data_IF_547859005519
#
_entry.id   IF_547859005519
#
_cell.length_a   1.000
_cell.length_b   1.000
_cell.length_c   1.000
_cell.angle_alpha   90.00
_cell.angle_beta   90.00
_cell.angle_gamma   90.00
#
_symmetry.space_group_name_H-M   'P 1'
#
loop_
_entity.id
_entity.type
_entity.pdbx_description
1 polymer ?
#
# COMPACT_ATOMS: atom_id res chain seq x y z
N UNK A 1 3.29 -0.39 -6.98
CA UNK A 1 1.90 -1.17 -7.03
C UNK A 1 2.46 -2.14 -6.92
N UNK A 2 2.17 -3.17 -5.82
CA UNK A 2 2.48 -4.20 -5.29
C UNK A 2 1.83 -5.28 -6.46
N UNK A 3 2.48 -6.61 -6.45
CA UNK A 3 2.17 -7.64 -6.77
C UNK A 3 0.43 -7.79 -6.73
N UNK A 4 0.07 -7.88 -5.12
CA UNK A 4 -1.31 -8.10 -5.20
C UNK A 4 -2.19 -7.04 -5.23
N UNK A 5 -1.85 -5.97 -6.27
CA UNK A 5 -3.12 -4.85 -6.18
C UNK A 5 -4.41 -5.37 -7.04
N UNK A 6 -5.35 -4.95 -6.71
CA UNK A 6 -6.35 -5.93 -6.65
C UNK A 6 -7.68 -6.78 -6.48
N UNK A 7 -6.27 -7.32 -5.41
CA UNK A 7 -7.09 -8.32 -4.69
C UNK A 7 -7.36 -8.38 -3.17
N UNK A 8 -8.12 -9.31 -3.06
CA UNK A 8 -8.25 -9.31 -1.53
C UNK A 8 -8.18 -10.59 -0.57
N UNK A 9 -7.97 -10.17 0.70
CA UNK A 9 -6.90 -11.67 0.89
C UNK A 9 -7.64 -12.50 2.15
N UNK A 10 -8.68 -13.20 2.50
CA UNK A 10 -9.35 -13.34 3.51
C UNK A 10 -8.18 -14.68 4.33
N UNK A 11 -8.54 -13.98 5.80
CA UNK A 11 -7.45 -14.71 6.87
C UNK A 11 -8.63 -14.73 8.13
N UNK A 12 -7.92 -15.69 8.88
CA UNK A 12 -7.91 -15.29 10.49
C UNK A 12 -7.13 -15.29 11.87
N UNK A 13 -7.56 -14.94 12.52
CA UNK A 13 -7.05 -14.53 13.80
C UNK A 13 -7.24 -15.86 14.90
N UNK A 14 -6.17 -16.45 15.49
CA UNK A 14 -6.96 -17.23 16.34
C UNK A 14 -6.09 -16.83 17.88
N UNK A 15 -7.16 -16.49 18.34
CA UNK A 15 -6.83 -15.83 19.82
C UNK A 15 -6.74 -16.61 20.76
N UNK A 16 -5.59 -17.43 21.44
CA UNK A 16 -5.43 -18.29 23.08
C UNK A 16 -6.56 -17.36 23.78
N UNK A 17 -6.74 -18.38 24.84
CA UNK A 17 -7.40 -18.19 25.92
C UNK A 17 -6.55 -17.04 27.03
N UNK A 18 -5.46 -17.41 26.37
CA UNK A 18 -4.46 -15.97 27.47
C UNK A 18 -4.09 -14.83 26.59
N UNK A 19 -4.55 -14.21 25.88
CA UNK A 19 -4.73 -13.22 25.19
C UNK A 19 -5.56 -12.15 26.28
N UNK A 20 -4.86 -11.08 26.38
CA UNK A 20 -3.61 -10.26 25.60
C UNK A 20 -2.65 -10.37 26.19
N UNK A 21 -2.10 -11.49 26.82
CA UNK A 21 -0.56 -11.90 26.89
C UNK A 21 0.23 -12.66 26.00
N UNK A 22 -0.94 -13.20 25.96
CA UNK A 22 0.10 -14.32 24.69
C UNK A 22 -0.50 -13.84 23.06
N UNK A 23 0.46 -13.89 22.27
CA UNK A 23 0.04 -13.56 20.42
C UNK A 23 -0.94 -14.29 20.05
N UNK A 24 -1.85 -14.09 19.02
CA UNK A 24 -2.61 -15.08 18.28
C UNK A 24 -1.98 -15.69 17.26
N UNK A 25 -2.63 -16.70 16.74
CA UNK A 25 -2.09 -18.17 15.73
C UNK A 25 -2.95 -17.02 14.01
N UNK A 26 -1.99 -16.63 13.00
CA UNK A 26 -2.61 -16.52 11.83
C UNK A 26 -2.32 -17.02 10.72
N UNK A 27 -3.41 -16.53 10.36
CA UNK A 27 -3.90 -17.88 8.96
C UNK A 27 -4.47 -17.50 7.37
N UNK A 28 -3.56 -17.22 6.26
CA UNK A 28 -4.41 -16.89 5.46
C UNK A 28 -5.26 -18.03 5.05
N UNK A 29 -6.49 -17.83 4.19
CA UNK A 29 -7.39 -18.49 3.48
C UNK A 29 -7.50 -18.74 1.88
N UNK A 30 -7.43 -16.98 1.43
CA UNK A 30 -7.63 -16.63 0.17
C UNK A 30 -5.65 -17.04 -0.44
N UNK A 31 -5.79 -17.76 -1.73
CA UNK A 31 -4.38 -18.55 -2.65
C UNK A 31 -3.85 -17.02 -3.10
N UNK A 32 -2.93 -16.43 -2.77
CA UNK A 32 -2.15 -15.31 -2.26
C UNK A 32 -0.57 -15.22 -3.26
N UNK A 33 0.13 -16.24 -3.42
CA UNK A 33 1.33 -15.94 -3.57
C UNK A 33 2.63 -15.78 -2.82
N UNK A 34 2.33 -15.66 -1.33
CA UNK A 34 3.29 -15.29 -0.67
C UNK A 34 3.23 -16.31 0.22
N UNK A 35 2.14 -16.97 0.83
CA UNK A 35 1.67 -17.22 2.63
C UNK A 35 1.20 -18.65 1.90
N UNK A 36 1.19 -19.72 2.39
CA UNK A 36 0.58 -21.01 2.59
C UNK A 36 -0.63 -20.89 2.62
N UNK A 37 -1.74 -21.37 2.18
CA UNK A 37 -2.76 -21.04 2.72
C UNK A 37 -2.91 -22.17 4.00
N UNK A 38 -4.30 -22.10 5.10
CA UNK A 38 -4.74 -22.53 6.47
C UNK A 38 -3.50 -23.10 6.92
N UNK A 39 -2.22 -22.85 6.62
CA UNK A 39 -1.14 -23.16 7.44
C UNK A 39 -0.87 -21.91 8.30
N UNK A 40 -0.17 -22.46 9.86
CA UNK A 40 0.26 -20.97 10.87
C UNK A 40 1.63 -20.70 10.31
N UNK A 41 1.53 -19.25 10.10
CA UNK A 41 2.45 -17.66 9.75
C UNK A 41 3.22 -17.78 10.93
N UNK A 42 4.59 -18.01 10.84
CA UNK A 42 5.42 -17.67 11.87
C UNK A 42 6.28 -15.85 11.64
N UNK A 43 5.32 -14.99 12.11
CA UNK A 43 5.64 -13.63 12.41
C UNK A 43 6.15 -12.98 13.33
N UNK A 44 6.90 -11.72 13.86
CA UNK A 44 7.37 -11.37 14.77
C UNK A 44 6.24 -10.86 15.98
N UNK A 45 4.97 -10.80 14.98
CA UNK A 45 3.89 -10.26 16.22
C UNK A 45 2.71 -11.62 16.41
N UNK A 46 3.04 -13.22 15.96
CA UNK A 46 2.56 -14.12 16.31
C UNK A 46 3.26 -15.10 17.77
N UNK A 47 2.14 -16.02 17.97
CA UNK A 47 2.91 -17.44 18.79
C UNK A 47 4.12 -18.08 18.37
N UNK A 48 4.71 -17.42 17.71
CA UNK A 48 6.24 -18.08 17.43
C UNK A 48 7.27 -17.47 18.31
N UNK A 49 6.94 -16.43 18.46
CA UNK A 49 7.72 -15.13 19.28
C UNK A 49 7.27 -14.68 20.13
N UNK A 50 6.43 -15.36 21.64
CA UNK A 50 6.26 -14.85 22.52
C UNK A 50 7.07 -13.86 23.37
N UNK A 51 8.73 -14.15 23.11
CA UNK A 51 9.71 -13.13 24.05
C UNK A 51 9.57 -11.36 23.38
N UNK A 52 8.96 -11.63 21.95
CA UNK A 52 8.98 -10.05 21.19
C UNK A 52 7.66 -9.36 21.08
N UNK A 53 6.35 -10.46 21.78
CA UNK A 53 4.84 -10.20 21.98
C UNK A 53 5.06 -8.99 22.78
N UNK A 54 4.32 -7.40 22.57
CA UNK A 54 3.91 -6.92 23.28
C UNK A 54 2.50 -6.79 23.38
N UNK A 55 1.84 -6.93 24.83
CA UNK A 55 0.34 -6.83 24.81
C UNK A 55 -0.59 -6.00 24.91
N UNK A 56 0.05 -4.63 24.40
CA UNK A 56 -0.30 -3.64 24.17
C UNK A 56 -0.56 -3.51 22.88
N UNK A 57 -0.30 -4.17 21.96
CA UNK A 57 -0.37 -4.02 20.61
C UNK A 57 -2.07 -4.97 19.88
N UNK A 58 -2.74 -3.78 19.60
CA UNK A 58 -4.78 -4.03 19.00
C UNK A 58 -4.45 -5.07 17.92
N UNK A 59 -5.78 -5.53 17.99
CA UNK A 59 -5.92 -6.33 16.45
C UNK A 59 -5.57 -5.64 15.41
N UNK A 60 -6.06 -3.95 14.97
CA UNK A 60 -5.22 -3.24 14.18
C UNK A 60 -3.63 -3.33 14.18
N UNK A 61 -2.72 -3.08 14.69
CA UNK A 61 -1.42 -2.98 14.99
C UNK A 61 -1.07 -4.56 14.25
N UNK A 62 -1.06 -5.66 14.55
CA UNK A 62 -1.54 -7.17 14.34
C UNK A 62 -1.92 -6.55 12.64
N UNK A 63 -2.88 -6.70 11.80
CA UNK A 63 -3.25 -6.35 10.76
C UNK A 63 -2.49 -5.57 9.80
N UNK A 64 -2.07 -4.46 10.73
CA UNK A 64 -1.49 -3.72 10.08
C UNK A 64 0.06 -4.65 10.02
N UNK A 65 1.07 -4.98 10.45
CA UNK A 65 1.80 -5.87 10.91
C UNK A 65 2.28 -6.89 9.69
N UNK A 66 0.82 -7.69 9.67
CA UNK A 66 0.31 -8.87 8.61
C UNK A 66 1.00 -8.17 7.32
N UNK A 67 0.16 -7.23 6.78
CA UNK A 67 0.28 -6.88 5.54
C UNK A 67 1.63 -6.07 5.01
N UNK A 68 2.36 -5.67 6.00
CA UNK A 68 3.86 -5.19 5.86
C UNK A 68 4.53 -6.39 5.81
N UNK A 69 4.64 -7.76 6.43
CA UNK A 69 5.17 -9.12 6.18
C UNK A 69 4.80 -9.53 4.62
N UNK A 70 3.68 -9.27 4.02
CA UNK A 70 3.05 -9.32 2.85
C UNK A 70 3.44 -9.15 1.46
N UNK A 71 3.67 -7.81 1.88
CA UNK A 71 4.60 -6.68 0.50
C UNK A 71 6.15 -6.96 0.88
N UNK A 72 7.00 -7.45 1.93
CA UNK A 72 8.03 -8.21 1.98
C UNK A 72 8.16 -9.38 1.09
N UNK A 73 9.82 -9.72 0.70
CA UNK A 73 9.84 -10.52 0.71
C UNK A 73 10.94 -11.94 1.27
N UNK A 74 11.19 -11.12 2.43
CA UNK A 74 11.85 -12.46 3.41
C UNK A 74 11.29 -13.58 3.62
N UNK A 75 12.19 -14.80 3.61
CA UNK A 75 11.31 -16.01 3.94
C UNK A 75 11.06 -15.63 5.59
N UNK A 76 9.85 -16.78 5.76
CA UNK A 76 9.29 -16.80 6.94
C UNK A 76 8.84 -18.26 6.90
N UNK A 77 8.25 -19.14 8.14
CA UNK A 77 7.38 -20.35 8.22
C UNK A 77 6.20 -20.02 7.57
N UNK A 78 5.62 -21.15 7.14
CA UNK A 78 4.57 -20.49 6.15
C UNK A 78 4.15 -19.92 4.55
N UNK A 79 5.39 -19.24 4.82
CA UNK A 79 5.41 -18.55 3.40
C UNK A 79 6.15 -19.67 2.15
N UNK A 80 6.02 -19.17 0.98
CA UNK A 80 5.81 -19.48 -0.38
C UNK A 80 6.64 -18.75 -1.32
N UNK A 81 7.55 -19.12 -1.94
CA UNK A 81 7.93 -18.36 -3.13
C UNK A 81 7.34 -18.74 -4.28
N UNK A 82 6.72 -17.83 -5.08
CA UNK A 82 5.99 -17.96 -6.45
C UNK A 82 6.38 -16.73 -7.28
N UNK A 83 6.19 -16.62 -8.75
CA UNK A 83 6.49 -15.18 -9.76
C UNK A 83 5.22 -14.50 -9.22
N UNK A 84 6.49 -12.88 -9.38
CA UNK A 84 4.73 -12.06 -9.40
C UNK A 84 3.65 -11.82 -10.47
N UNK A 85 3.81 -12.71 -11.33
CA UNK A 85 2.99 -13.55 -12.53
C UNK A 85 1.93 -13.98 -11.90
N UNK A 86 2.30 -14.75 -11.15
CA UNK A 86 1.63 -16.09 -10.17
C UNK A 86 1.01 -14.77 -9.41
N UNK A 87 1.57 -13.92 -8.48
CA UNK A 87 0.65 -13.53 -7.67
C UNK A 87 -0.47 -12.56 -8.42
N UNK A 88 0.16 -11.67 -9.33
CA UNK A 88 -1.02 -10.84 -10.16
C UNK A 88 -2.33 -12.04 -10.45
N UNK A 89 -1.90 -12.70 -10.83
CA UNK A 89 -2.81 -13.96 -11.72
C UNK A 89 -3.92 -14.25 -10.20
N UNK A 90 -3.07 -14.72 -9.05
CA UNK A 90 -3.94 -15.40 -7.65
C UNK A 90 -4.57 -13.42 -7.72
N UNK A 91 -4.63 -12.30 -7.40
CA UNK A 91 -4.95 -11.27 -7.22
C UNK A 91 -6.66 -11.33 -7.83
N UNK A 92 -6.20 -11.40 -9.19
CA UNK A 92 -7.61 -11.09 -9.94
C UNK A 92 -8.61 -12.51 -9.63
N UNK A 93 -8.04 -13.55 -9.43
CA UNK A 93 -8.88 -14.69 -9.01
C UNK A 93 -9.44 -14.80 -7.40
N UNK A 94 -8.88 -13.67 -6.88
CA UNK A 94 -8.72 -14.01 -5.27
C UNK A 94 -10.65 -13.47 -4.92
N UNK A 95 -10.98 -12.50 -6.27
CA UNK A 95 -12.33 -11.82 -6.00
C UNK A 95 -13.45 -13.20 -6.23
N UNK A 96 -13.51 -13.92 -7.39
CA UNK A 96 -14.07 -15.16 -7.21
C UNK A 96 -14.02 -16.20 -6.66
N UNK A 97 -12.95 -16.13 -5.86
CA UNK A 97 -13.06 -17.36 -5.01
C UNK A 97 -13.34 -16.98 -3.43
N UNK A 98 -13.44 -15.62 -3.30
CA UNK A 98 -14.00 -15.11 -1.99
C UNK A 98 -15.25 -14.88 -1.95
N UNK A 99 -15.95 -14.66 -3.06
CA UNK A 99 -17.61 -14.59 -3.32
C UNK A 99 -18.14 -16.16 -3.50
N UNK A 100 -17.45 -17.42 -3.44
CA UNK A 100 -17.90 -18.67 -3.15
C UNK A 100 -17.90 -19.15 -1.64
N UNK A 101 -17.19 -18.22 -0.73
CA UNK A 101 -16.77 -18.83 0.88
C UNK A 101 -18.14 -18.07 1.31
N UNK A 102 -18.73 -18.83 1.66
CA UNK A 102 -19.89 -18.91 2.85
C UNK A 102 -19.54 -17.51 3.92
N UNK A 103 -18.78 -18.13 4.54
CA UNK A 103 -18.36 -17.68 5.10
C UNK A 103 -17.86 -16.05 5.33
N UNK A 104 -16.91 -15.63 4.57
CA UNK A 104 -16.78 -14.45 3.83
C UNK A 104 -17.90 -13.48 3.17
N UNK A 105 -18.95 -14.11 2.99
CA UNK A 105 -19.98 -13.34 2.50
C UNK A 105 -20.71 -13.41 3.34
N UNK A 106 -20.65 -13.83 4.27
CA UNK A 106 -21.57 -13.81 6.10
C UNK A 106 -21.18 -12.31 6.22
N UNK A 107 -19.10 -12.65 6.88
CA UNK A 107 -18.75 -11.24 7.44
C UNK A 107 -18.34 -10.13 7.07
N UNK A 108 -18.13 -10.38 5.59
CA UNK A 108 -18.00 -9.32 4.81
C UNK A 108 -19.00 -8.82 3.99
N UNK A 109 -20.38 -8.23 4.09
CA UNK A 109 -21.52 -7.80 2.99
C UNK A 109 -21.17 -6.72 2.35
N UNK A 110 -20.16 -6.23 2.65
CA UNK A 110 -20.07 -4.80 1.87
C UNK A 110 -18.90 -4.96 1.13
N UNK A 111 -18.10 -5.95 1.56
CA UNK A 111 -16.62 -5.87 0.63
C UNK A 111 -17.45 -6.77 -0.50
N UNK A 112 -18.60 -7.55 -0.21
CA UNK A 112 -18.67 -8.88 -1.22
C UNK A 112 -19.42 -7.89 -2.37
N UNK A 113 -20.10 -6.73 -1.95
CA UNK A 113 -20.73 -5.86 -2.62
C UNK A 113 -19.82 -5.28 -3.32
N UNK A 114 -18.64 -4.63 -2.86
CA UNK A 114 -17.70 -3.66 -3.40
C UNK A 114 -17.41 -4.96 -4.69
N UNK A 115 -16.83 -5.95 -4.48
CA UNK A 115 -16.42 -6.92 -5.20
C UNK A 115 -16.97 -6.91 -6.72
N UNK A 116 -18.76 -6.87 -6.25
CA UNK A 116 -19.53 -7.43 -7.27
C UNK A 116 -19.27 -6.03 -8.53
N UNK A 117 -19.53 -5.15 -8.07
CA UNK A 117 -19.35 -3.95 -8.39
C UNK A 117 -17.87 -3.45 -9.16
N UNK A 118 -17.18 -3.87 -8.69
CA UNK A 118 -15.89 -3.66 -9.26
C UNK A 118 -16.06 -4.97 -10.58
N UNK A 119 -16.45 -6.05 -10.55
CA UNK A 119 -16.49 -6.73 -11.61
C UNK A 119 -17.32 -6.39 -12.78
N UNK A 120 -18.63 -5.95 -12.15
CA UNK A 120 -19.79 -5.14 -13.47
C UNK A 120 -19.15 -4.55 -14.04
N UNK A 121 -18.14 -3.31 -13.49
CA UNK A 121 -17.41 -2.08 -14.33
C UNK A 121 -16.52 -2.90 -15.18
N UNK A 122 -15.61 -3.50 -14.52
CA UNK A 122 -14.63 -4.21 -15.43
C UNK A 122 -15.43 -5.33 -17.09
N UNK A 123 -16.66 -5.83 -16.77
CA UNK A 123 -17.69 -6.07 -17.65
C UNK A 123 -17.85 -5.34 -18.67
N UNK A 124 -18.49 -4.12 -18.56
CA UNK A 124 -19.15 -2.98 -19.31
C UNK A 124 -17.81 -2.45 -19.68
N UNK A 125 -16.71 -2.36 -19.27
CA UNK A 125 -15.50 -1.59 -19.99
C UNK A 125 -15.12 -2.88 -21.03
N UNK A 126 -15.04 -3.84 -20.75
CA UNK A 126 -14.71 -4.71 -22.11
C UNK A 126 -15.87 -5.43 -22.68
N UNK A 127 -17.22 -5.03 -22.63
CA UNK A 127 -18.16 -5.40 -23.49
C UNK A 127 -17.70 -4.26 -24.77
N UNK A 128 -17.69 -2.86 -23.92
CA UNK A 128 -17.82 -1.50 -25.33
C UNK A 128 -16.94 -1.99 -26.22
N UNK A 129 -17.76 -2.30 -27.53
CA UNK A 129 -17.15 -2.22 -29.11
C UNK A 129 -16.13 -0.93 -29.10
N UNK A 130 -14.68 -1.58 -29.58
CA UNK A 130 -13.38 -0.80 -30.07
C UNK A 130 -14.18 0.28 -30.77
N UNK A 131 -13.82 1.39 -30.58
CA UNK A 131 -14.83 2.65 -31.74
C UNK A 131 -14.17 2.31 -33.30
N UNK A 132 -14.67 2.05 -34.09
CA UNK A 132 -14.06 2.08 -34.91
C UNK A 132 -12.79 3.04 -35.82
N UNK A 133 -11.76 2.58 -36.06
CA UNK A 133 -11.03 3.74 -36.75
C UNK A 133 -11.60 4.80 -37.61
N UNK A 134 -11.73 6.24 -37.63
CA UNK A 134 -12.24 7.09 -38.26
C UNK A 134 -12.01 6.39 -39.94
N UNK A 135 -12.80 6.80 -40.91
CA UNK A 135 -12.08 6.03 -42.50
C UNK A 135 -11.25 7.69 -42.32
N UNK A 136 -10.12 7.21 -43.52
CA UNK A 136 -9.00 7.89 -43.73
C UNK A 136 -9.25 9.21 -44.74
N UNK A 137 -9.64 10.22 -44.43
CA UNK A 137 -10.24 11.17 -44.83
C UNK A 137 -8.96 11.32 -46.18
N UNK A 138 -9.02 10.48 -47.20
CA UNK A 138 -8.58 10.68 -48.59
C UNK A 138 -8.52 12.11 -49.29
N UNK A 139 -7.61 13.01 -49.55
CA UNK A 139 -8.06 14.00 -50.41
C UNK A 139 -7.42 13.95 -51.30
N UNK A 140 -8.52 13.96 -52.66
CA UNK A 140 -8.19 13.94 -54.03
C UNK A 140 -7.12 14.97 -54.25
N UNK A 141 -6.46 13.94 -55.67
CA UNK A 141 -5.19 14.45 -55.41
C UNK A 141 -4.86 15.25 -57.14
N UNK A 142 -3.55 16.12 -56.67
CA UNK A 142 -3.26 16.09 -58.30
C UNK A 142 -1.53 16.05 -58.40
N UNK A 143 -1.69 15.24 -59.48
CA UNK A 143 0.03 14.62 -60.05
C UNK A 143 1.07 15.30 -60.48
N UNK A 144 1.95 15.83 -59.55
CA UNK A 144 3.15 16.17 -60.98
C UNK A 144 4.55 15.23 -60.29
N UNK A 145 5.39 15.07 -61.34
CA UNK A 145 6.54 14.22 -61.74
C UNK A 145 7.58 14.86 -61.41
N UNK A 146 8.45 14.08 -60.95
CA UNK A 146 9.76 14.08 -60.73
C UNK A 146 11.11 14.23 -59.55
N UNK A 147 11.85 13.26 -60.01
CA UNK A 147 13.03 12.47 -59.57
C UNK A 147 13.97 13.14 -58.73
N UNK A 148 14.74 11.98 -57.62
CA UNK A 148 16.30 11.73 -57.24
C UNK A 148 16.38 12.21 -56.31
N UNK A 149 16.88 11.55 -55.20
CA UNK A 149 18.20 11.79 -54.28
C UNK A 149 17.87 11.80 -52.60
N UNK A 150 18.59 10.70 -52.48
CA UNK A 150 19.18 10.58 -50.35
C UNK A 150 20.48 11.12 -50.80
N UNK A 151 21.47 10.95 -49.33
CA UNK A 151 20.61 12.32 -48.54
C UNK A 151 22.10 13.21 -48.05
N UNK A 152 22.40 13.87 -46.80
CA UNK A 152 23.34 14.89 -46.63
C UNK A 152 22.92 16.29 -45.58
N UNK A 153 23.46 15.99 -44.06
CA UNK A 153 24.23 17.31 -43.79
C UNK A 153 22.81 17.97 -42.81
N UNK A 154 23.33 17.85 -41.25
CA UNK A 154 23.67 18.60 -40.28
C UNK A 154 23.67 20.00 -40.17
N UNK A 155 23.29 20.67 -39.02
CA UNK A 155 23.66 22.03 -38.79
C UNK A 155 22.66 23.11 -37.75
N UNK A 156 23.38 23.04 -36.56
CA UNK A 156 23.09 24.39 -35.53
C UNK A 156 22.44 25.36 -35.52
N UNK A 157 21.26 25.28 -34.11
CA UNK A 157 21.31 26.53 -33.41
C UNK A 157 22.42 27.37 -33.02
N UNK A 158 21.63 28.97 -32.88
CA UNK A 158 21.14 29.39 -31.62
C UNK A 158 19.97 30.66 -31.91
N UNK A 159 19.33 30.99 -31.06
CA UNK A 159 18.90 32.30 -30.90
C UNK A 159 18.36 32.84 -29.22
N UNK A 160 19.15 33.86 -28.71
CA UNK A 160 18.52 33.87 -27.44
C UNK A 160 17.57 34.60 -27.41
N UNK A 161 16.67 34.34 -25.98
CA UNK A 161 15.36 35.36 -25.55
C UNK A 161 16.07 36.29 -24.32
N UNK A 162 15.36 37.43 -23.59
CA UNK A 162 16.32 37.87 -22.38
C UNK A 162 15.40 37.33 -21.27
N UNK A 163 16.20 37.52 -20.02
CA UNK A 163 15.95 37.27 -18.47
C UNK A 163 15.34 38.83 -18.56
N UNK A 164 14.52 38.86 -17.66
CA UNK A 164 14.02 39.61 -16.29
C UNK A 164 13.71 39.63 -15.20
N UNK A 165 14.33 39.68 -14.25
CA UNK A 165 14.47 39.52 -12.73
C UNK A 165 13.62 40.73 -12.09
N UNK A 166 12.76 40.10 -11.03
CA UNK A 166 12.89 41.31 -10.34
C UNK A 166 11.24 41.91 -9.81
N UNK A 167 10.37 40.92 -9.01
CA UNK A 167 9.57 41.15 -7.57
C UNK A 167 9.94 40.61 -6.39
N UNK A 168 11.19 40.32 -5.74
CA UNK A 168 11.47 40.29 -4.32
C UNK A 168 10.06 41.65 -3.70
N UNK A 169 9.73 41.46 -2.78
CA UNK A 169 10.03 40.59 -1.21
C UNK A 169 8.91 40.87 -0.94
N UNK A 170 8.49 40.21 0.24
CA UNK A 170 9.00 40.18 1.65
C UNK A 170 7.80 39.36 2.54
N UNK A 171 8.50 37.64 3.31
CA UNK A 171 7.70 37.93 4.76
C UNK A 171 8.70 36.33 4.75
N UNK A 172 10.32 36.69 5.21
CA UNK A 172 11.00 35.35 6.01
C UNK A 172 11.44 36.22 7.49
N UNK A 173 10.43 36.10 8.34
CA UNK A 173 11.29 36.09 9.62
C UNK A 173 10.08 35.34 10.61
N UNK A 174 10.33 34.02 10.35
CA UNK A 174 9.47 32.94 11.60
C UNK A 174 10.13 31.82 11.79
N UNK A 175 11.59 31.65 10.95
CA UNK A 175 12.59 30.33 10.65
C UNK A 175 13.20 29.98 11.97
N UNK A 176 13.71 31.10 13.27
CA UNK A 176 14.30 30.38 14.76
C UNK A 176 14.17 30.59 15.91
N UNK A 177 12.84 31.81 16.04
CA UNK A 177 12.63 31.53 17.43
C UNK A 177 10.93 30.49 17.77
N UNK A 178 10.37 30.27 16.64
CA UNK A 178 9.22 29.45 16.61
C UNK A 178 10.21 27.26 16.80
N UNK A 179 11.27 27.26 16.54
CA UNK A 179 11.94 26.06 16.71
C UNK A 179 12.51 25.67 18.46
N UNK A 180 12.98 27.40 18.47
CA UNK A 180 13.52 27.12 19.98
C UNK A 180 12.47 26.86 21.06
N UNK A 181 11.41 27.82 20.76
CA UNK A 181 10.41 27.51 21.69
C UNK A 181 9.31 25.98 21.77
N UNK A 182 9.17 25.74 20.36
CA UNK A 182 8.71 23.90 20.36
C UNK A 182 9.64 22.95 21.35
N UNK A 183 11.00 23.24 21.11
CA UNK A 183 12.05 22.44 21.60
C UNK A 183 11.84 22.41 23.53
N UNK A 184 11.31 23.67 23.65
CA UNK A 184 11.44 23.99 25.39
C UNK A 184 10.18 23.75 25.75
N UNK A 185 8.87 23.35 24.65
CA UNK A 185 7.99 23.15 25.43
C UNK A 185 7.86 21.39 25.47
N UNK A 186 8.42 21.06 24.63
CA UNK A 186 9.06 19.78 24.48
C UNK A 186 9.70 19.08 25.97
N UNK A 187 11.01 19.97 25.97
CA UNK A 187 11.76 19.34 27.54
C UNK A 187 11.05 19.59 28.60
N UNK A 188 9.72 20.56 28.42
CA UNK A 188 9.52 20.76 29.98
C UNK A 188 8.25 19.65 30.16
N UNK A 189 7.97 19.27 28.98
CA UNK A 189 6.46 18.16 28.74
C UNK A 189 7.35 16.94 29.51
N UNK A 190 8.28 16.46 29.06
CA UNK A 190 8.94 15.68 29.54
C UNK A 190 9.58 15.53 31.36
N UNK A 191 10.01 16.29 31.39
CA UNK A 191 10.49 16.65 32.85
C UNK A 191 9.05 16.13 34.08
N UNK A 192 7.71 17.15 32.99
CA UNK A 192 6.84 16.97 33.95
C UNK A 192 5.93 15.68 34.41
N UNK A 193 6.24 14.81 33.12
CA UNK A 193 5.54 13.47 32.90
C UNK A 193 6.62 12.69 33.35
N UNK A 194 8.21 12.20 33.78
CA UNK A 194 9.23 11.64 34.22
C UNK A 194 9.17 12.25 35.88
N UNK A 195 8.64 13.42 36.34
CA UNK A 195 8.51 13.95 37.70
C UNK A 195 6.89 13.48 38.20
N UNK A 196 6.01 13.10 36.87
CA UNK A 196 4.52 12.54 37.56
C UNK A 196 4.85 11.16 38.07
N UNK A 197 5.23 10.80 36.82
CA UNK A 197 5.88 8.78 37.01
C UNK A 197 6.48 8.77 38.35
N UNK A 198 7.36 9.36 38.38
CA UNK A 198 8.33 9.37 40.01
C UNK A 198 7.44 9.41 40.87
N UNK A 199 6.63 10.07 41.47
CA UNK A 199 5.61 10.80 42.27
C UNK A 199 4.55 9.42 42.13
N UNK A 200 3.95 8.52 41.64
CA UNK A 200 2.96 7.90 41.07
C UNK A 200 4.22 6.85 41.71
N UNK A 201 4.93 6.42 41.42
CA UNK A 201 6.43 4.92 41.74
C UNK A 201 6.34 4.94 43.42
N UNK A 202 6.44 6.11 43.88
CA UNK A 202 7.14 6.49 45.39
C UNK A 202 5.87 6.49 46.15
N UNK A 203 4.47 7.01 45.57
CA UNK A 203 3.53 7.00 46.67
C UNK A 203 3.01 5.39 46.34
N UNK A 204 3.09 4.58 45.54
CA UNK A 204 2.41 2.92 45.39
C UNK A 204 3.67 2.54 46.16
N UNK A 205 4.94 2.63 46.40
CA UNK A 205 6.01 2.12 47.16
C UNK A 205 5.73 2.19 48.62
N UNK A 206 4.86 3.56 49.08
CA UNK A 206 4.49 3.68 50.59
C UNK A 206 3.32 3.03 51.19
N UNK A 207 2.76 2.74 50.12
CA UNK A 207 1.43 1.76 50.64
C UNK A 207 1.98 -0.18 51.08
#
# INVERSE_FOLDING_TARGET
MTPYEGGYYHGKLIFPREFPFKPPSIYMITPNGRFKCNTRLCLSITDFHPDTWNPAWSVSTILTGLLSFMVEKGPTLGSIETSDFTKRQLAAQSLVFNLKDKVFCELFPEVVEEIKQKQKAQDELTSRPQALPLPDVVPDGETHHGQNGLPLLNGHAPGAGPRLAGLQQANRHHGLLGGALANLFVIVGFAAFAYTVKYVLRTIAQE
#
